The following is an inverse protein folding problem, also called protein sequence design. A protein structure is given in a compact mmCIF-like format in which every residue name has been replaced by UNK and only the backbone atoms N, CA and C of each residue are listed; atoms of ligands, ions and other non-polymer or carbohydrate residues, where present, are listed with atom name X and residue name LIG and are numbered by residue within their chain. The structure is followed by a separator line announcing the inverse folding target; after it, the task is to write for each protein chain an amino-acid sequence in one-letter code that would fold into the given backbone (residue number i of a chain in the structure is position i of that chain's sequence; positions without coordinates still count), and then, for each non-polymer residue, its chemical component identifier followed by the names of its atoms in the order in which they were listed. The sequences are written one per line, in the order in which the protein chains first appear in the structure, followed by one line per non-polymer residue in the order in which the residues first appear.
data_IF_459194200603
#
_entry.id   IF_459194200603
#
_cell.length_a   1.000
_cell.length_b   1.000
_cell.length_c   1.000
_cell.angle_alpha   90.00
_cell.angle_beta   90.00
_cell.angle_gamma   90.00
#
_symmetry.space_group_name_H-M   'P 1'
#
loop_
_entity.id
_entity.type
_entity.pdbx_description
1 polymer ?
#
# COMPACT_ATOMS: atom_id res chain seq x y z
N UNK A 1 -7.07 -32.06 -46.30
CA UNK A 1 -6.58 -31.86 -44.89
C UNK A 1 -7.46 -30.92 -44.74
N UNK A 2 -8.42 -31.31 -43.64
CA UNK A 2 -9.52 -30.34 -43.05
C UNK A 2 -9.07 -29.56 -42.62
N UNK A 3 -9.37 -28.11 -42.75
CA UNK A 3 -8.24 -26.98 -41.42
C UNK A 3 -8.80 -27.48 -40.24
N UNK A 4 -8.03 -27.98 -39.32
CA UNK A 4 -8.36 -28.75 -37.96
C UNK A 4 -8.74 -27.75 -36.69
N UNK A 5 -8.36 -26.61 -37.68
CA UNK A 5 -9.37 -24.50 -36.55
C UNK A 5 -9.50 -23.63 -38.03
N UNK A 6 -10.25 -23.29 -37.95
CA UNK A 6 -11.12 -22.50 -38.52
C UNK A 6 -11.04 -20.79 -38.24
N UNK A 7 -10.99 -19.92 -38.75
CA UNK A 7 -10.71 -18.85 -38.36
C UNK A 7 -12.18 -18.13 -37.00
N UNK A 8 -13.40 -18.81 -37.59
CA UNK A 8 -14.63 -18.32 -37.51
C UNK A 8 -14.56 -19.86 -35.79
N UNK A 9 -13.95 -20.69 -35.88
CA UNK A 9 -13.80 -21.44 -34.65
C UNK A 9 -13.09 -20.91 -33.43
N UNK A 10 -11.65 -20.19 -33.73
CA UNK A 10 -10.55 -19.12 -33.61
C UNK A 10 -11.56 -17.97 -32.70
N UNK A 11 -12.19 -17.05 -33.42
CA UNK A 11 -12.93 -16.06 -33.01
C UNK A 11 -13.94 -16.22 -32.36
N UNK A 12 -14.65 -17.50 -32.27
CA UNK A 12 -15.55 -17.59 -31.15
C UNK A 12 -15.08 -18.54 -29.85
N UNK A 13 -13.98 -18.81 -29.79
CA UNK A 13 -13.24 -19.76 -28.67
C UNK A 13 -12.65 -18.35 -28.01
N UNK A 14 -12.20 -17.00 -29.15
CA UNK A 14 -11.96 -15.57 -27.91
C UNK A 14 -13.11 -15.60 -27.74
N UNK A 15 -13.92 -15.12 -28.22
CA UNK A 15 -15.27 -14.01 -27.49
C UNK A 15 -15.75 -15.10 -26.50
N UNK A 16 -16.25 -16.29 -26.74
CA UNK A 16 -16.74 -16.96 -25.68
C UNK A 16 -15.76 -17.40 -24.19
N UNK A 17 -14.59 -18.19 -24.66
CA UNK A 17 -13.37 -17.90 -23.37
C UNK A 17 -12.95 -16.46 -22.42
N UNK A 18 -12.93 -15.42 -23.28
CA UNK A 18 -13.15 -14.03 -22.74
C UNK A 18 -14.25 -13.56 -22.04
N UNK A 19 -15.43 -14.08 -22.27
CA UNK A 19 -17.20 -13.64 -21.74
C UNK A 19 -16.64 -14.45 -20.20
N UNK A 20 -16.33 -15.91 -20.87
CA UNK A 20 -16.17 -17.09 -19.43
C UNK A 20 -15.44 -16.90 -18.31
N UNK A 21 -14.42 -16.26 -18.91
CA UNK A 21 -12.98 -15.64 -17.63
C UNK A 21 -13.88 -14.40 -17.02
N UNK A 22 -14.08 -13.05 -17.72
CA UNK A 22 -14.75 -12.23 -17.74
C UNK A 22 -15.79 -12.65 -16.22
N UNK A 23 -16.34 -13.26 -16.22
CA UNK A 23 -17.36 -13.97 -15.47
C UNK A 23 -16.74 -14.49 -14.44
N UNK A 24 -16.04 -14.96 -14.31
CA UNK A 24 -15.24 -15.59 -13.26
C UNK A 24 -14.70 -15.01 -12.65
N UNK A 25 -13.59 -13.94 -13.33
CA UNK A 25 -12.75 -12.45 -12.57
C UNK A 25 -13.93 -12.03 -11.89
N UNK A 26 -15.29 -11.31 -12.29
CA UNK A 26 -16.22 -10.45 -11.82
C UNK A 26 -16.71 -11.15 -10.08
N UNK A 27 -16.91 -12.74 -10.29
CA UNK A 27 -16.97 -13.26 -8.87
C UNK A 27 -16.16 -13.44 -8.11
N UNK A 28 -14.95 -13.50 -9.02
CA UNK A 28 -13.67 -13.64 -7.83
C UNK A 28 -13.53 -12.44 -6.67
N UNK A 29 -13.33 -11.20 -7.71
CA UNK A 29 -13.17 -9.94 -7.29
C UNK A 29 -14.73 -9.30 -6.33
N UNK A 30 -15.50 -10.03 -6.41
CA UNK A 30 -16.71 -9.94 -5.27
C UNK A 30 -16.06 -10.80 -4.02
N UNK A 31 -16.00 -11.55 -4.36
CA UNK A 31 -15.88 -12.64 -2.78
C UNK A 31 -14.20 -11.88 -2.34
N UNK A 32 -13.04 -11.63 -3.03
CA UNK A 32 -11.94 -10.70 -2.90
C UNK A 32 -12.17 -9.38 -2.01
N UNK A 33 -13.00 -8.56 -2.45
CA UNK A 33 -13.33 -7.16 -2.01
C UNK A 33 -14.01 -7.87 -0.55
N UNK A 34 -15.22 -8.82 -0.51
CA UNK A 34 -15.79 -8.95 1.01
C UNK A 34 -14.74 -9.39 1.51
N UNK A 35 -13.78 -10.55 1.37
CA UNK A 35 -12.66 -11.01 1.75
C UNK A 35 -11.66 -9.49 3.31
N UNK A 36 -11.77 -8.63 1.84
CA UNK A 36 -10.25 -7.19 2.25
C UNK A 36 -11.83 -6.88 3.12
N UNK A 37 -12.83 -6.01 3.37
CA UNK A 37 -13.71 -5.40 3.86
C UNK A 37 -14.29 -6.06 5.15
N UNK A 38 -13.84 -7.46 5.15
CA UNK A 38 -14.59 -8.54 6.40
C UNK A 38 -13.21 -9.13 7.18
N UNK A 39 -11.92 -9.09 6.69
CA UNK A 39 -11.18 -10.43 7.26
C UNK A 39 -10.12 -9.79 6.86
N UNK A 40 -9.62 -10.04 5.91
CA UNK A 40 -8.08 -8.58 5.83
C UNK A 40 -7.31 -7.56 6.32
N UNK A 41 -8.36 -6.89 6.67
CA UNK A 41 -8.45 -5.65 6.80
C UNK A 41 -9.14 -5.44 8.38
N UNK A 42 -8.99 -4.73 9.25
CA UNK A 42 -9.96 -3.85 10.24
C UNK A 42 -10.35 -2.60 9.86
N UNK A 43 -12.04 -2.72 9.53
CA UNK A 43 -12.80 -1.83 8.82
C UNK A 43 -13.14 -0.84 10.35
N UNK A 44 -13.08 -1.67 11.76
CA UNK A 44 -13.35 -0.74 12.68
C UNK A 44 -12.24 0.40 12.87
N UNK A 45 -10.99 0.10 12.58
CA UNK A 45 -9.57 0.87 12.91
C UNK A 45 -9.48 1.70 11.83
N UNK A 46 -10.21 1.39 10.68
CA UNK A 46 -9.98 2.68 9.75
C UNK A 46 -10.84 3.82 9.62
N UNK A 47 -10.24 4.54 10.62
CA UNK A 47 -10.63 6.02 11.13
C UNK A 47 -10.75 7.04 10.46
N UNK A 48 -11.49 8.53 10.39
CA UNK A 48 -10.91 9.44 9.45
C UNK A 48 -9.63 10.03 9.46
N UNK A 49 -8.96 9.77 10.33
CA UNK A 49 -7.76 10.25 10.70
C UNK A 49 -6.80 9.36 9.48
N UNK A 50 -7.05 7.95 9.22
CA UNK A 50 -6.21 6.99 8.42
C UNK A 50 -6.73 7.32 7.58
N UNK A 51 -8.20 7.79 6.97
CA UNK A 51 -8.67 8.23 5.30
C UNK A 51 -7.58 9.34 4.89
N UNK A 52 -7.29 10.33 6.04
CA UNK A 52 -6.80 11.53 5.60
C UNK A 52 -5.35 11.11 5.58
N UNK A 53 -4.60 10.74 6.14
CA UNK A 53 -3.55 9.67 6.10
C UNK A 53 -2.90 9.60 4.61
N UNK A 54 -3.90 8.36 4.45
CA UNK A 54 -4.01 8.13 3.03
C UNK A 54 -3.83 9.10 2.02
N UNK A 55 -4.88 10.27 1.84
CA UNK A 55 -4.69 11.09 1.44
C UNK A 55 -3.40 12.57 0.97
N UNK A 56 -2.81 12.13 2.29
CA UNK A 56 -1.43 12.73 2.70
C UNK A 56 -0.33 12.10 1.84
N UNK A 57 -0.47 10.85 1.97
CA UNK A 57 0.26 9.91 0.58
C UNK A 57 0.13 10.39 -0.40
N UNK A 58 -0.69 9.99 -0.44
CA UNK A 58 -1.23 10.58 -2.08
C UNK A 58 -0.68 11.79 -3.00
N UNK A 59 -1.09 13.07 -1.66
CA UNK A 59 -1.09 14.44 -2.08
C UNK A 59 0.28 14.82 -2.37
N UNK A 60 1.41 13.97 -1.20
CA UNK A 60 2.95 14.46 -1.25
C UNK A 60 3.56 13.34 -2.03
N UNK A 61 2.96 12.63 -3.14
CA UNK A 61 3.73 11.26 -3.94
C UNK A 61 4.80 10.73 -3.24
N UNK A 62 4.41 9.96 -2.07
CA UNK A 62 5.45 9.27 -1.28
C UNK A 62 5.80 8.06 -2.34
N UNK A 63 4.79 7.41 -2.67
CA UNK A 63 4.86 6.42 -3.48
C UNK A 63 5.85 6.46 -4.77
N UNK A 64 6.40 7.72 -4.79
CA UNK A 64 7.05 7.57 -6.08
C UNK A 64 8.44 7.87 -5.79
N UNK A 65 8.59 7.77 -4.24
CA UNK A 65 10.10 7.74 -3.91
C UNK A 65 10.10 6.34 -2.36
N UNK A 66 9.14 5.92 -2.30
CA UNK A 66 8.50 4.60 -1.21
C UNK A 66 8.14 3.46 -2.37
N UNK A 67 7.95 2.66 -1.81
CA UNK A 67 6.88 1.22 -1.88
C UNK A 67 6.35 1.25 -0.43
N UNK A 68 4.77 0.73 -0.27
CA UNK A 68 3.87 0.35 0.36
C UNK A 68 3.29 -0.44 0.01
N UNK A 69 3.41 -2.17 0.70
CA UNK A 69 3.01 -3.39 0.79
C UNK A 69 3.84 -3.88 -0.46
N UNK A 70 4.89 -3.54 -0.92
CA UNK A 70 5.48 -3.69 -1.68
C UNK A 70 5.55 -2.83 -3.45
N UNK A 71 4.35 -2.68 -2.75
CA UNK A 71 4.27 -1.56 -5.08
C UNK A 71 4.20 -0.10 -4.37
N UNK A 72 5.12 0.41 -5.49
CA UNK A 72 5.37 2.13 -6.06
C UNK A 72 7.05 2.09 -6.37
N UNK A 73 7.73 2.81 -6.12
CA UNK A 73 9.27 3.46 -6.72
C UNK A 73 10.07 2.45 -5.52
N UNK A 74 11.39 2.67 -5.95
CA UNK A 74 12.55 1.59 -5.63
C UNK A 74 13.60 2.75 -5.28
N UNK A 75 13.30 3.81 -4.57
CA UNK A 75 14.17 5.26 -4.42
C UNK A 75 14.31 4.77 -3.23
N UNK A 76 13.58 4.91 -2.34
CA UNK A 76 13.19 5.06 -0.79
C UNK A 76 13.05 3.59 0.02
N UNK A 77 13.35 3.38 1.49
CA UNK A 77 12.79 2.14 1.64
C UNK A 77 11.24 1.47 1.88
N UNK A 78 10.82 0.56 1.85
CA UNK A 78 9.67 0.04 1.76
C UNK A 78 8.88 0.50 3.08
N UNK A 79 7.29 1.31 3.06
CA UNK A 79 6.79 1.80 4.14
C UNK A 79 5.90 0.96 5.13
N UNK A 80 5.28 0.08 4.48
CA UNK A 80 3.97 -0.87 5.15
C UNK A 80 4.67 -1.64 6.50
N UNK A 81 5.71 -1.82 6.44
CA UNK A 81 6.03 -2.52 8.09
C UNK A 81 7.28 -1.20 8.73
N UNK A 82 6.97 0.37 8.83
CA UNK A 82 8.38 0.86 9.19
C UNK A 82 7.68 0.98 10.59
N UNK A 83 6.63 0.85 11.00
CA UNK A 83 6.56 0.87 12.67
C UNK A 83 6.85 -0.21 13.21
N UNK A 84 7.07 -1.60 12.38
CA UNK A 84 7.51 -2.73 13.61
C UNK A 84 9.35 -2.59 13.33
N UNK A 85 9.70 -2.26 12.09
CA UNK A 85 11.30 -2.01 12.20
C UNK A 85 11.52 -0.97 12.89
N UNK A 86 10.71 0.19 13.52
CA UNK A 86 10.84 1.02 14.66
C UNK A 86 10.65 0.45 15.88
N UNK A 87 9.77 -0.66 16.31
CA UNK A 87 9.65 -0.95 17.55
C UNK A 87 8.53 -0.83 18.03
N UNK A 88 7.89 0.49 16.80
CA UNK A 88 6.79 1.81 17.49
C UNK A 88 5.38 0.99 17.35
N UNK A 89 5.12 0.17 16.80
CA UNK A 89 3.67 -0.67 16.54
C UNK A 89 2.84 -0.56 16.99
N UNK A 90 3.08 -1.11 18.65
CA UNK A 90 2.20 -1.21 20.01
C UNK A 90 1.70 0.26 20.33
N UNK A 91 2.46 1.22 20.25
CA UNK A 91 2.75 2.70 21.06
C UNK A 91 2.01 3.39 19.90
N UNK A 92 0.85 4.13 19.90
CA UNK A 92 0.86 5.13 18.82
C UNK A 92 1.12 6.27 19.64
N UNK A 93 1.79 7.06 20.48
CA UNK A 93 2.25 7.49 20.86
C UNK A 93 3.94 7.99 20.46
N UNK A 94 4.59 6.83 20.60
CA UNK A 94 6.06 6.65 20.23
C UNK A 94 5.96 6.58 19.08
N UNK A 95 4.89 6.07 18.16
CA UNK A 95 5.16 5.60 16.69
C UNK A 95 4.92 7.53 16.22
N UNK A 96 3.98 8.21 16.80
CA UNK A 96 3.97 9.78 16.65
C UNK A 96 5.41 10.63 16.61
N UNK A 97 5.71 10.33 17.79
CA UNK A 97 7.39 10.82 18.09
C UNK A 97 8.35 10.43 16.96
N UNK A 98 8.39 9.66 16.72
CA UNK A 98 9.01 8.42 15.98
C UNK A 98 9.26 9.70 14.65
N UNK A 99 8.08 9.62 14.01
CA UNK A 99 7.89 9.80 12.57
C UNK A 99 7.76 11.02 12.48
N UNK A 100 7.52 11.78 13.54
CA UNK A 100 7.53 13.59 13.86
C UNK A 100 8.96 13.86 13.23
N UNK A 101 9.31 13.14 14.25
CA UNK A 101 11.41 13.54 14.63
C UNK A 101 11.95 13.27 13.32
N UNK A 102 11.21 11.61 12.74
CA UNK A 102 12.07 11.73 11.21
C UNK A 102 11.67 12.98 10.01
N UNK A 103 10.48 13.21 10.38
CA UNK A 103 10.05 14.00 9.43
C UNK A 103 10.40 15.37 8.88
N UNK A 104 10.86 16.13 10.69
CA UNK A 104 11.73 17.44 10.96
C UNK A 104 12.83 16.83 10.44
N UNK A 105 13.66 16.18 10.21
CA UNK A 105 15.03 15.89 9.99
C UNK A 105 15.34 15.62 8.46
N UNK A 106 14.32 15.56 7.57
CA UNK A 106 14.60 15.90 5.96
C UNK A 106 14.43 17.01 5.76
N UNK A 107 15.16 17.54 4.47
CA UNK A 107 16.03 16.75 4.24
C UNK A 107 17.45 16.61 5.08
N UNK A 108 18.09 15.44 5.29
CA UNK A 108 19.71 15.68 5.58
C UNK A 108 20.55 16.01 5.03
N UNK A 109 20.23 16.64 3.53
CA UNK A 109 21.71 17.11 3.73
C UNK A 109 23.50 17.00 3.22
N UNK A 110 23.39 15.78 3.36
CA UNK A 110 24.41 14.73 3.51
C UNK A 110 24.78 14.51 2.07
N UNK A 111 26.27 15.05 1.36
CA UNK A 111 26.51 14.69 0.57
C UNK A 111 26.55 13.15 -0.39
N UNK A 112 26.20 13.11 -1.46
CA UNK A 112 26.14 11.78 -1.79
C UNK A 112 25.28 10.98 -1.28
N UNK A 113 23.96 11.36 -0.13
CA UNK A 113 22.72 9.97 0.40
C UNK A 113 21.81 10.86 -0.30
N UNK A 114 20.66 9.64 -0.83
CA UNK A 114 19.29 10.52 -1.34
C UNK A 114 18.61 11.04 -0.03
N UNK A 115 18.08 12.12 -0.99
CA UNK A 115 17.63 13.30 -0.29
C UNK A 115 15.61 12.83 -0.19
N UNK A 116 15.14 12.98 1.30
CA UNK A 116 13.47 12.88 1.19
C UNK A 116 13.43 14.52 1.20
N UNK A 117 12.28 15.23 0.72
CA UNK A 117 12.53 16.82 0.52
C UNK A 117 11.40 17.11 2.04
N UNK A 118 11.37 17.92 2.34
CA UNK A 118 10.92 18.97 3.58
C UNK A 118 9.63 19.33 2.57
N UNK A 119 8.38 18.67 3.80
CA UNK A 119 6.48 19.09 3.33
C UNK A 119 6.21 19.89 3.86
N UNK A 120 6.90 20.51 5.25
CA UNK A 120 6.12 21.21 6.43
C UNK A 120 4.89 21.17 6.57
N UNK A 121 4.51 19.88 7.21
CA UNK A 121 3.53 19.19 7.60
C UNK A 121 2.89 19.99 8.96
N UNK A 122 1.83 20.23 9.50
CA UNK A 122 1.37 20.11 10.60
C UNK A 122 1.58 19.07 11.54
N UNK A 123 1.44 19.22 12.58
CA UNK A 123 1.44 18.06 13.95
C UNK A 123 0.16 17.00 13.38
N UNK A 124 -0.98 17.65 13.07
CA UNK A 124 -2.48 16.80 12.73
C UNK A 124 -2.29 15.95 11.50
N UNK A 125 -1.30 16.82 10.12
CA UNK A 125 -0.91 16.23 9.57
C UNK A 125 0.21 15.16 9.53
N UNK A 126 1.19 14.97 10.24
CA UNK A 126 1.80 14.32 10.96
C UNK A 126 1.18 12.65 11.72
N UNK A 127 0.10 13.28 12.46
CA UNK A 127 -0.60 12.40 13.11
C UNK A 127 -1.86 11.48 12.18
N UNK A 128 -1.92 11.80 11.42
CA UNK A 128 -3.01 11.21 10.17
C UNK A 128 -2.13 10.06 9.24
N UNK A 129 -0.72 10.48 9.01
CA UNK A 129 0.14 9.98 8.44
C UNK A 129 0.91 8.17 9.13
N UNK A 130 1.02 8.63 10.31
CA UNK A 130 1.49 8.15 11.34
C UNK A 130 0.41 6.84 11.46
N UNK A 131 -1.23 7.55 11.70
CA UNK A 131 -2.48 6.35 12.02
C UNK A 131 -2.48 5.78 10.52
N UNK A 132 -1.96 6.11 9.43
CA UNK A 132 -2.27 5.37 7.92
C UNK A 132 -0.98 4.37 8.05
N UNK A 133 0.26 4.58 8.57
CA UNK A 133 1.58 4.31 8.29
C UNK A 133 0.75 2.96 9.35
N UNK A 134 0.36 3.14 10.97
CA UNK A 134 0.13 2.05 11.71
C UNK A 134 -0.95 0.85 11.32
N UNK A 135 -2.34 1.73 10.60
CA UNK A 135 -3.43 0.97 10.27
C UNK A 135 -2.65 0.03 8.77
N UNK A 136 -2.17 0.34 8.04
CA UNK A 136 -1.44 -0.36 7.19
C UNK A 136 -0.25 -1.36 7.71
N UNK A 137 0.21 -1.25 8.44
CA UNK A 137 1.07 -2.54 8.97
C UNK A 137 0.20 -3.53 9.85
N UNK A 138 -0.94 -3.59 9.92
CA UNK A 138 -1.61 -4.32 10.57
C UNK A 138 -2.73 -5.12 9.25
N UNK A 139 -2.11 -4.83 7.79
CA UNK A 139 -2.94 -5.40 6.95
C UNK A 139 -2.19 -7.27 7.22
N UNK A 140 -3.31 -8.21 7.05
CA UNK A 140 -3.33 -9.39 7.25
C UNK A 140 -2.50 -9.84 5.11
N UNK A 141 -1.65 -9.13 5.32
CA UNK A 141 -0.90 -9.59 3.74
C UNK A 141 0.18 -10.62 3.02
N UNK A 142 -0.57 -11.54 3.77
CA UNK A 142 0.11 -12.97 3.89
C UNK A 142 1.33 -13.26 4.24
N UNK A 143 1.83 -12.82 5.61
CA UNK A 143 3.23 -13.21 5.90
C UNK A 143 4.24 -11.89 5.09
N UNK A 144 3.71 -11.06 4.31
CA UNK A 144 5.10 -9.99 3.65
C UNK A 144 4.90 -9.06 4.87
N UNK A 145 5.86 -8.68 4.56
CA UNK A 145 7.62 -9.15 4.25
C UNK A 145 7.78 -9.91 4.65
N UNK A 146 8.89 -10.49 3.91
CA UNK A 146 9.64 -12.03 5.31
C UNK A 146 10.38 -11.16 6.11
N UNK A 147 10.76 -9.79 6.38
CA UNK A 147 11.63 -9.13 7.62
C UNK A 147 11.06 -8.05 7.81
N UNK A 148 11.51 -7.34 9.15
CA UNK A 148 11.67 -5.61 9.47
C UNK A 148 12.04 -4.97 8.34
N UNK A 149 13.01 -5.33 7.68
CA UNK A 149 13.84 -4.42 6.83
C UNK A 149 13.23 -4.03 5.38
N UNK A 150 11.34 -4.61 5.41
CA UNK A 150 10.64 -4.25 4.24
C UNK A 150 10.89 -4.82 3.12
#
# INVERSE_FOLDING_TARGET
MREVMTKSMARNIFYGGSLFFILIFVGLTLQSHRYIVTTSTNTATLTDSVAAGKHLWEKHSCVNCHSILGEGAYFAPELGNVMTRWGVQDDPAAAFDAFKGWMEAQPTGIEGRRQMPQFNLTDEELHQLTDFLMWTNTIRAQDWPPNDAG
#
